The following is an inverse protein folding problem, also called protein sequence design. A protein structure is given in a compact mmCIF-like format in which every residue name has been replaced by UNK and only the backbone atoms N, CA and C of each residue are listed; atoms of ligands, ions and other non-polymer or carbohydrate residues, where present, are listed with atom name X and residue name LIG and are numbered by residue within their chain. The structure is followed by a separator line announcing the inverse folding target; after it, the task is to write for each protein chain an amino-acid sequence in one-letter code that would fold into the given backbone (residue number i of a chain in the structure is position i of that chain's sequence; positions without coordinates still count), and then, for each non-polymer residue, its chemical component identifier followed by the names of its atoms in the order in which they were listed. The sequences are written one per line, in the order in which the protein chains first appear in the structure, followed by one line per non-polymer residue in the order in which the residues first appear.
data_IF_035767047782
#
_entry.id   IF_035767047782
#
_cell.length_a   1.000
_cell.length_b   1.000
_cell.length_c   1.000
_cell.angle_alpha   90.00
_cell.angle_beta   90.00
_cell.angle_gamma   90.00
#
_symmetry.space_group_name_H-M   'P 1'
#
loop_
_entity.id
_entity.type
_entity.pdbx_description
1 polymer ?
#
# COMPACT_ATOMS: atom_id res chain seq x y z
N UNK A 1 24.45 31.82 -4.36
CA UNK A 1 23.27 30.20 -4.57
C UNK A 1 23.20 29.68 -3.46
N UNK A 2 22.62 29.23 -2.20
CA UNK A 2 22.76 28.23 -1.20
C UNK A 2 22.36 26.92 -1.44
N UNK A 3 22.93 26.28 -1.56
CA UNK A 3 22.63 24.59 -1.94
C UNK A 3 22.60 23.84 -0.51
N UNK A 4 21.01 23.59 -0.57
CA UNK A 4 20.90 22.52 0.91
C UNK A 4 21.68 21.24 1.06
N UNK A 5 22.32 20.47 1.41
CA UNK A 5 23.06 19.29 1.64
C UNK A 5 21.94 18.33 1.19
N UNK A 6 22.21 17.45 0.63
CA UNK A 6 21.23 16.32 -0.22
C UNK A 6 20.38 15.99 1.30
N UNK A 7 21.26 15.31 2.03
CA UNK A 7 20.95 14.53 3.66
C UNK A 7 19.93 15.52 3.88
N UNK A 8 20.30 16.83 4.08
CA UNK A 8 18.61 17.62 4.50
C UNK A 8 17.61 17.68 3.94
N UNK A 9 17.78 17.89 2.00
CA UNK A 9 16.74 17.80 1.56
C UNK A 9 15.76 16.61 1.57
N UNK A 10 16.77 15.27 1.46
CA UNK A 10 16.17 13.69 2.07
C UNK A 10 15.25 13.87 3.15
N UNK A 11 15.57 14.51 3.82
CA UNK A 11 15.62 14.45 5.36
C UNK A 11 13.59 15.69 5.14
N UNK A 12 13.85 16.85 4.34
CA UNK A 12 12.38 17.82 4.23
C UNK A 12 11.43 16.63 2.92
N UNK A 13 12.50 16.07 1.92
CA UNK A 13 11.54 15.06 1.42
C UNK A 13 10.87 13.97 2.44
N UNK A 14 11.25 13.32 3.06
CA UNK A 14 11.10 12.34 4.01
C UNK A 14 9.41 13.27 4.48
N UNK A 15 10.10 14.32 5.74
CA UNK A 15 8.52 14.85 6.21
C UNK A 15 7.66 15.27 5.48
N UNK A 16 7.62 16.03 4.25
CA UNK A 16 6.92 16.00 3.14
C UNK A 16 5.88 14.80 2.88
N UNK A 17 6.51 13.91 2.26
CA UNK A 17 6.23 12.86 1.91
C UNK A 17 5.16 11.63 3.15
N UNK A 18 5.45 11.96 4.95
CA UNK A 18 4.89 11.84 5.85
C UNK A 18 3.48 12.62 6.13
N UNK A 19 3.15 13.28 4.78
CA UNK A 19 1.86 14.28 5.00
C UNK A 19 0.77 13.80 3.67
N UNK A 20 1.63 12.59 2.66
CA UNK A 20 0.79 11.89 1.76
C UNK A 20 2.06 12.64 0.57
N UNK A 21 1.92 11.31 -0.32
CA UNK A 21 3.15 11.37 -1.81
C UNK A 21 2.70 12.66 -2.68
N UNK A 22 2.22 12.95 -2.75
CA UNK A 22 1.54 13.79 -3.58
C UNK A 22 2.80 15.32 -3.11
N UNK A 23 2.88 15.49 -1.85
CA UNK A 23 3.95 16.49 -1.39
C UNK A 23 4.97 16.45 -2.36
N UNK A 24 5.39 15.11 -2.67
CA UNK A 24 6.86 14.88 -3.31
C UNK A 24 6.73 15.55 -4.97
N UNK A 25 5.82 16.14 -5.76
CA UNK A 25 6.01 15.95 -6.97
C UNK A 25 6.50 17.37 -7.20
N UNK A 26 6.76 18.90 -6.16
CA UNK A 26 7.83 19.67 -5.84
C UNK A 26 9.15 19.30 -6.33
N UNK A 27 9.46 18.36 -5.25
CA UNK A 27 10.77 17.57 -5.30
C UNK A 27 11.51 17.17 -6.81
N UNK A 28 10.54 15.97 -6.90
CA UNK A 28 10.40 15.31 -8.24
C UNK A 28 10.96 16.15 -9.24
N UNK A 29 10.23 17.53 -9.61
CA UNK A 29 9.85 18.16 -10.73
C UNK A 29 11.28 19.43 -10.83
N UNK A 30 11.74 19.57 -9.33
CA UNK A 30 12.52 20.63 -9.26
C UNK A 30 14.43 20.61 -9.44
N UNK A 31 14.75 19.59 -10.36
CA UNK A 31 15.56 19.27 -10.27
C UNK A 31 16.72 18.07 -9.76
N UNK A 32 17.62 17.47 -10.20
CA UNK A 32 18.20 16.16 -9.94
C UNK A 32 18.13 16.37 -8.65
N UNK A 33 19.19 17.52 -7.73
CA UNK A 33 19.18 16.76 -6.43
C UNK A 33 17.30 16.99 -5.83
N UNK A 34 16.91 17.66 -6.03
CA UNK A 34 15.11 17.45 -5.35
C UNK A 34 14.24 15.56 -5.95
N UNK A 35 15.14 15.02 -7.64
CA UNK A 35 14.35 13.87 -7.60
C UNK A 35 15.22 12.71 -7.14
N UNK A 36 16.64 13.04 -6.58
CA UNK A 36 17.28 12.39 -5.93
C UNK A 36 16.73 12.33 -4.59
N UNK A 37 16.64 13.26 -3.82
CA UNK A 37 16.17 13.37 -2.39
C UNK A 37 14.57 12.32 -2.57
N UNK A 38 13.68 12.75 -3.23
CA UNK A 38 12.33 12.18 -3.55
C UNK A 38 12.64 10.62 -3.44
N UNK A 39 13.66 10.35 -4.06
CA UNK A 39 13.74 8.91 -4.71
C UNK A 39 14.40 8.23 -3.48
N UNK A 40 14.75 9.07 -2.37
CA UNK A 40 15.86 8.13 -1.87
C UNK A 40 14.76 6.91 -0.91
N UNK A 41 15.40 5.77 -0.44
CA UNK A 41 14.98 4.65 -0.16
C UNK A 41 14.03 5.07 1.56
N UNK A 42 14.82 6.00 1.65
CA UNK A 42 14.36 6.32 3.30
C UNK A 42 12.67 7.00 3.11
N UNK A 43 12.68 7.81 2.01
CA UNK A 43 11.71 8.86 1.79
C UNK A 43 10.31 7.59 1.11
N UNK A 44 10.97 6.45 0.41
CA UNK A 44 9.56 5.88 -0.55
C UNK A 44 9.75 4.80 0.48
N UNK A 45 9.89 4.38 1.47
CA UNK A 45 10.16 3.42 2.31
C UNK A 45 8.82 4.14 3.78
N UNK A 46 8.82 5.09 4.03
CA UNK A 46 8.36 5.70 5.23
C UNK A 46 7.25 6.83 3.99
N UNK A 47 6.94 6.95 2.76
CA UNK A 47 6.21 8.00 2.26
C UNK A 47 4.23 7.55 2.71
N UNK A 48 3.88 8.12 3.31
CA UNK A 48 1.96 7.88 3.44
C UNK A 48 1.79 7.99 1.72
N UNK A 49 1.25 6.71 1.42
CA UNK A 49 0.24 6.24 0.46
C UNK A 49 -1.29 5.53 0.87
N UNK A 50 -1.74 6.39 2.07
CA UNK A 50 -3.12 6.09 2.31
C UNK A 50 -3.99 6.32 1.10
N UNK A 51 -4.09 7.42 0.30
CA UNK A 51 -4.80 7.72 -1.02
C UNK A 51 -4.81 6.37 -1.70
N UNK A 52 -3.66 5.85 -1.80
CA UNK A 52 -3.95 4.45 -2.35
C UNK A 52 -4.64 3.18 -1.86
N UNK A 53 -5.05 3.52 -0.40
CA UNK A 53 -6.38 2.46 0.37
C UNK A 53 -7.46 3.02 -0.27
N UNK A 54 -7.91 4.40 -0.25
CA UNK A 54 -8.79 4.54 -0.89
C UNK A 54 -9.37 4.81 -2.09
N UNK A 55 -8.19 5.31 -2.93
CA UNK A 55 -8.47 5.21 -4.55
C UNK A 55 -7.52 4.03 -4.60
N UNK A 56 -8.12 2.92 -5.03
CA UNK A 56 -7.16 1.72 -5.21
C UNK A 56 -6.80 1.77 -6.95
N UNK A 57 -7.48 2.16 -7.69
CA UNK A 57 -7.47 2.00 -8.83
C UNK A 57 -5.98 3.42 -9.13
N UNK A 58 -5.38 4.08 -8.59
CA UNK A 58 -4.39 4.19 -8.56
C UNK A 58 -3.03 3.84 -8.27
N UNK A 59 -3.43 2.59 -8.07
CA UNK A 59 -2.18 1.37 -8.05
C UNK A 59 -2.29 0.47 -9.21
N UNK A 60 -3.78 0.63 -10.59
CA UNK A 60 -4.23 -0.06 -12.03
C UNK A 60 -2.24 0.21 -12.40
N UNK A 61 -2.01 -0.46 -13.50
CA UNK A 61 -1.58 -0.52 -14.51
C UNK A 61 -1.12 0.43 -15.12
N UNK A 62 -2.50 0.58 -15.71
CA UNK A 62 -2.28 2.20 -16.32
C UNK A 62 -2.48 3.29 -15.58
N UNK A 63 -2.08 3.75 -14.10
CA UNK A 63 -2.36 4.79 -13.34
C UNK A 63 -0.66 5.34 -13.78
N UNK A 64 -1.35 6.72 -13.88
CA UNK A 64 -0.02 7.36 -14.19
C UNK A 64 0.62 7.45 -12.68
N UNK A 65 0.28 7.38 -11.54
CA UNK A 65 0.93 7.37 -10.35
C UNK A 65 1.23 5.55 -10.02
N UNK A 66 1.49 4.44 -11.02
CA UNK A 66 1.87 3.26 -11.32
C UNK A 66 3.61 3.24 -10.95
N UNK A 67 4.24 3.79 -12.05
CA UNK A 67 5.67 4.27 -12.11
C UNK A 67 6.44 4.57 -9.91
N UNK A 68 6.04 5.59 -9.42
CA UNK A 68 6.39 6.18 -8.07
C UNK A 68 5.21 5.14 -7.54
N UNK A 69 4.21 4.32 -7.18
CA UNK A 69 4.29 3.62 -6.57
C UNK A 69 5.41 2.23 -6.71
N UNK A 70 5.56 1.37 -7.61
CA UNK A 70 6.16 0.85 -7.75
C UNK A 70 7.81 0.85 -7.47
N UNK A 71 7.93 1.76 -6.94
CA UNK A 71 9.47 2.45 -6.43
C UNK A 71 9.11 2.21 -5.27
N UNK A 72 8.25 2.69 -4.33
CA UNK A 72 7.40 2.53 -3.02
C UNK A 72 7.21 0.81 -2.84
N UNK A 73 6.57 0.32 -3.67
CA UNK A 73 6.97 -1.17 -3.38
C UNK A 73 8.08 -2.04 -3.42
N UNK A 74 9.06 -1.87 -4.30
CA UNK A 74 10.71 -2.00 -4.08
C UNK A 74 11.42 -1.79 -2.67
N UNK A 75 11.33 -0.68 -2.47
CA UNK A 75 11.88 0.12 -1.40
C UNK A 75 11.13 -0.95 0.40
N UNK A 76 10.13 -1.22 0.12
CA UNK A 76 8.98 -1.81 1.07
C UNK A 76 8.49 -1.05 1.46
N UNK A 77 8.19 -0.13 1.42
CA UNK A 77 6.65 0.51 2.15
C UNK A 77 5.36 -0.77 2.62
N UNK A 78 5.36 -0.85 3.34
CA UNK A 78 4.12 -1.22 3.77
C UNK A 78 2.59 -1.42 2.88
N UNK A 79 2.57 -0.25 3.15
CA UNK A 79 0.77 0.22 2.02
C UNK A 79 1.21 -0.19 0.71
N UNK A 80 2.50 0.01 -0.02
CA UNK A 80 2.52 -0.33 -1.55
C UNK A 80 2.63 -1.92 -1.82
N UNK A 81 3.03 -2.73 0.28
CA UNK A 81 2.84 -4.29 -0.49
C UNK A 81 1.53 -4.79 -0.42
N UNK A 82 0.83 -4.26 0.54
CA UNK A 82 -0.71 -4.28 1.01
C UNK A 82 -1.52 -3.91 -0.76
N UNK A 83 -1.23 -2.76 -1.27
CA UNK A 83 -2.06 -2.84 -2.38
C UNK A 83 -1.88 -3.41 -2.90
N UNK A 84 -0.44 -4.05 -3.60
CA UNK A 84 -0.35 -4.60 -4.35
C UNK A 84 -0.53 -5.96 -4.44
N UNK A 85 -0.15 -6.71 -3.38
CA UNK A 85 -0.62 -7.92 -2.53
C UNK A 85 -2.10 -8.13 -2.77
N UNK A 86 -2.96 -7.36 -2.93
CA UNK A 86 -4.42 -6.97 -2.98
C UNK A 86 -4.66 -7.22 -4.16
N UNK A 87 -4.53 -6.51 -5.13
CA UNK A 87 -4.72 -5.85 -6.50
C UNK A 87 -4.37 -7.66 -7.32
N UNK A 88 -3.07 -8.30 -6.88
CA UNK A 88 -2.60 -9.68 -7.38
C UNK A 88 -3.45 -11.04 -6.98
N UNK A 89 -4.36 -10.71 -5.77
CA UNK A 89 -5.21 -11.58 -5.37
C UNK A 89 -6.13 -11.05 -5.95
N UNK A 90 -6.89 -10.04 -6.07
CA UNK A 90 -8.26 -10.06 -7.16
C UNK A 90 -7.85 -10.11 -8.61
N UNK A 91 -6.85 -10.05 -8.92
CA UNK A 91 -6.50 -10.10 -10.51
C UNK A 91 -6.29 -11.37 -10.80
N UNK A 92 -5.53 -12.32 -9.70
CA UNK A 92 -5.16 -13.47 -10.04
C UNK A 92 -5.96 -14.87 -9.12
N UNK A 93 -6.38 -14.18 -8.27
CA UNK A 93 -6.96 -14.86 -7.27
C UNK A 93 -5.59 -15.62 -6.29
N UNK A 94 -5.61 -16.27 -5.13
CA UNK A 94 -4.66 -16.38 -3.94
C UNK A 94 -3.64 -17.64 -4.29
N UNK A 95 -2.35 -16.81 -4.01
CA UNK A 95 -1.10 -18.23 -4.21
C UNK A 95 -0.19 -17.84 -2.78
N UNK A 96 0.36 -18.40 -2.54
CA UNK A 96 1.33 -18.50 -0.98
C UNK A 96 2.35 -16.92 -1.98
N UNK A 97 2.54 -16.62 -3.00
CA UNK A 97 3.68 -15.63 -2.46
C UNK A 97 2.63 -14.22 -2.62
N UNK A 98 1.44 -14.35 -3.47
CA UNK A 98 0.36 -13.16 -3.33
C UNK A 98 0.04 -12.58 -2.07
N UNK A 99 -1.03 -13.90 -1.17
CA UNK A 99 -0.63 -14.06 0.29
C UNK A 99 0.53 -13.55 1.38
N UNK A 100 1.40 -14.04 1.01
CA UNK A 100 2.67 -13.13 1.82
C UNK A 100 2.60 -11.67 1.59
N UNK A 101 2.46 -11.16 0.48
CA UNK A 101 2.72 -9.40 0.28
C UNK A 101 1.88 -8.76 1.47
N UNK A 102 0.73 -9.29 1.31
CA UNK A 102 -0.53 -8.57 2.41
C UNK A 102 0.03 -9.64 4.25
N UNK A 103 0.46 -10.64 4.21
CA UNK A 103 0.86 -10.96 5.40
C UNK A 103 2.12 -10.60 6.04
N UNK A 104 2.94 -9.74 5.00
CA UNK A 104 4.12 -8.99 5.14
C UNK A 104 3.93 -7.31 5.80
N UNK A 105 2.44 -6.78 5.46
CA UNK A 105 1.77 -5.87 5.60
C UNK A 105 0.56 -5.61 6.81
N UNK A 106 0.84 -6.97 7.56
CA UNK A 106 -0.37 -6.97 8.42
C UNK A 106 -0.55 -6.46 9.94
N UNK A 107 0.79 -5.21 10.01
CA UNK A 107 0.07 -3.62 10.83
C UNK A 107 -0.88 -3.26 10.22
N UNK A 108 -1.21 -3.20 9.13
CA UNK A 108 -2.32 -2.55 8.48
C UNK A 108 -3.70 -3.60 9.01
N UNK A 109 -4.60 -2.61 8.87
CA UNK A 109 -6.05 -3.28 9.30
C UNK A 109 -6.36 -4.31 8.49
N UNK A 110 -6.52 -3.36 7.21
CA UNK A 110 -6.93 -3.86 6.17
C UNK A 110 -6.35 -5.09 5.25
N UNK A 111 -5.19 -5.24 5.32
CA UNK A 111 -3.97 -6.43 5.47
C UNK A 111 -4.24 -7.75 6.14
N UNK A 112 -5.20 -7.78 7.25
CA UNK A 112 -5.67 -8.57 8.09
C UNK A 112 -6.74 -8.83 7.73
N UNK A 113 -7.71 -7.92 7.16
CA UNK A 113 -9.05 -8.17 6.78
C UNK A 113 -8.99 -8.67 5.82
N UNK A 114 -8.17 -8.75 4.65
CA UNK A 114 -7.84 -9.10 3.46
C UNK A 114 -7.36 -10.21 3.10
N UNK A 115 -6.24 -10.77 4.19
CA UNK A 115 -5.63 -12.02 4.33
C UNK A 115 -6.97 -12.59 4.94
N UNK A 116 -7.53 -12.46 5.89
CA UNK A 116 -8.71 -14.01 5.99
C UNK A 116 -9.65 -13.81 5.52
N UNK A 117 -10.10 -13.26 4.61
CA UNK A 117 -11.07 -13.43 3.56
C UNK A 117 -10.82 -14.34 2.15
N UNK A 118 -9.10 -13.71 1.89
CA UNK A 118 -8.93 -14.87 0.93
C UNK A 118 -8.46 -15.83 1.23
N UNK A 119 -7.57 -16.16 2.60
CA UNK A 119 -7.76 -17.20 2.97
C UNK A 119 -8.63 -18.11 3.43
N UNK A 120 -9.96 -17.79 3.77
CA UNK A 120 -11.52 -18.76 3.99
C UNK A 120 -11.71 -19.18 2.56
N UNK A 121 -11.51 -18.11 1.24
CA UNK A 121 -12.08 -18.49 -0.12
C UNK A 121 -11.01 -19.52 -0.70
N UNK A 122 -9.89 -19.23 -0.24
CA UNK A 122 -8.89 -20.61 -0.51
C UNK A 122 -8.77 -21.92 0.09
N UNK A 123 -9.65 -22.45 0.96
CA UNK A 123 -9.89 -23.22 1.81
C UNK A 123 -8.94 -23.18 3.15
N UNK A 124 -8.17 -22.43 3.18
CA UNK A 124 -7.25 -22.19 4.67
C UNK A 124 -8.19 -21.84 5.27
N UNK A 125 -9.41 -22.20 6.10
CA UNK A 125 -10.31 -21.77 7.12
C UNK A 125 -9.29 -21.21 8.50
N UNK A 126 -8.55 -22.17 8.88
CA UNK A 126 -7.54 -21.93 10.25
C UNK A 126 -6.86 -20.38 9.82
N UNK A 127 -6.43 -20.90 8.72
CA UNK A 127 -5.49 -19.13 8.75
C UNK A 127 -6.34 -18.11 8.56
N UNK A 128 -7.33 -18.00 7.97
CA UNK A 128 -8.17 -17.09 7.75
C UNK A 128 -8.31 -16.49 9.33
N UNK A 129 -8.84 -17.41 10.03
CA UNK A 129 -10.20 -17.35 11.23
C UNK A 129 -9.31 -16.73 12.49
N UNK A 130 -7.60 -17.10 11.97
CA UNK A 130 -6.44 -16.62 12.53
C UNK A 130 -6.29 -15.26 12.45
N UNK A 131 -6.38 -14.83 11.19
CA UNK A 131 -5.95 -13.47 10.70
C UNK A 131 -7.71 -12.58 11.68
N UNK A 132 -8.86 -13.11 11.20
CA UNK A 132 -10.09 -12.09 11.59
C UNK A 132 -10.11 -11.83 13.03
N UNK A 133 -9.38 -12.85 13.91
CA UNK A 133 -8.98 -12.86 15.56
C UNK A 133 -8.05 -11.61 16.11
N UNK A 134 -6.85 -11.63 15.18
CA UNK A 134 -6.04 -10.74 14.86
C UNK A 134 -6.61 -9.77 14.74
N UNK A 135 -7.47 -9.43 13.95
CA UNK A 135 -8.04 -8.27 13.61
C UNK A 135 -9.24 -7.65 14.67
N UNK A 136 -10.00 -8.54 15.13
CA UNK A 136 -10.67 -8.15 16.73
C UNK A 136 -9.85 -7.70 17.58
N UNK A 137 -8.97 -8.50 17.73
CA UNK A 137 -7.74 -8.16 19.03
C UNK A 137 -7.67 -6.90 18.79
N UNK A 138 -7.46 -6.21 17.31
CA UNK A 138 -6.71 -4.57 17.08
C UNK A 138 -7.89 -3.76 17.17
N UNK A 139 -8.97 -4.18 16.76
CA UNK A 139 -10.05 -2.94 16.67
C UNK A 139 -11.24 -3.50 17.78
N UNK A 140 -11.53 -2.35 18.48
CA UNK A 140 -12.07 -2.49 19.79
C UNK A 140 -13.66 -2.53 19.59
N UNK A 141 -13.98 -2.06 18.27
CA UNK A 141 -15.53 -1.98 18.33
C UNK A 141 -15.97 -2.38 17.15
N UNK A 142 -17.43 -3.17 17.24
CA UNK A 142 -18.18 -4.13 15.51
C UNK A 142 -18.26 -2.85 14.11
N UNK A 143 -18.31 -1.72 14.57
CA UNK A 143 -18.69 -0.52 13.59
C UNK A 143 -17.36 -0.31 12.83
N UNK A 144 -16.29 -0.21 12.98
CA UNK A 144 -14.74 -0.08 12.68
C UNK A 144 -14.14 -1.26 12.16
N UNK A 145 -14.80 -2.13 12.62
CA UNK A 145 -14.50 -3.84 11.57
C UNK A 145 -15.52 -3.60 10.55
N UNK A 146 -16.65 -3.09 10.45
CA UNK A 146 -17.40 -2.76 9.04
C UNK A 146 -17.07 -1.56 8.20
N UNK A 147 -16.23 -0.89 8.94
CA UNK A 147 -16.13 -0.24 7.72
C UNK A 147 -14.33 -0.46 7.21
N UNK A 148 -13.70 -1.09 8.03
CA UNK A 148 -12.92 -1.88 7.62
C UNK A 148 -13.21 -2.67 6.41
N UNK A 149 -14.07 -3.56 6.18
CA UNK A 149 -14.58 -4.82 5.80
C UNK A 149 -15.02 -4.36 4.66
N UNK A 150 -16.17 -2.88 4.61
CA UNK A 150 -16.50 -1.90 3.47
C UNK A 150 -15.40 -1.49 2.40
N UNK A 151 -14.45 -0.95 3.32
CA UNK A 151 -13.05 0.14 2.43
C UNK A 151 -12.41 -1.56 1.79
N UNK A 152 -12.36 -2.41 2.15
CA UNK A 152 -11.32 -3.51 1.58
C UNK A 152 -12.43 -4.23 0.68
N UNK A 153 -13.83 -4.35 0.73
CA UNK A 153 -15.09 -4.43 -0.27
C UNK A 153 -14.51 -3.60 -1.68
N UNK A 154 -14.86 -2.09 -1.51
CA UNK A 154 -14.67 -0.89 -2.20
C UNK A 154 -13.34 -1.02 -3.31
N UNK A 155 -11.97 -1.82 -2.90
CA UNK A 155 -10.82 -1.46 -3.18
C UNK A 155 -10.76 -2.22 -4.06
N UNK A 156 -11.14 -3.75 -3.73
CA UNK A 156 -11.72 -5.36 -4.63
C UNK A 156 -12.49 -4.66 -5.90
N UNK A 157 -13.67 -3.95 -5.66
CA UNK A 157 -14.26 -3.51 -6.55
C UNK A 157 -13.33 -2.37 -8.11
N UNK A 158 -12.77 -1.46 -7.28
CA UNK A 158 -11.93 -0.20 -7.93
C UNK A 158 -10.68 -0.99 -8.30
N UNK A 159 -10.38 -2.07 -8.29
CA UNK A 159 -9.12 -3.23 -8.99
C UNK A 159 -9.58 -3.44 -9.92
N UNK A 160 -8.82 -3.07 -11.30
CA UNK A 160 -9.23 -3.72 -12.46
C UNK A 160 -9.28 -5.62 -12.30
N UNK A 161 -10.06 -5.69 -13.54
CA UNK A 161 -10.86 -7.34 -13.13
C UNK A 161 -9.54 -7.54 -13.97
N UNK A 162 -9.41 -9.25 -13.95
CA UNK A 162 -8.17 -9.95 -14.90
C UNK A 162 -8.36 -9.70 -16.28
N UNK A 163 -7.77 -9.10 -16.81
CA UNK A 163 -7.74 -8.87 -18.28
C UNK A 163 -7.67 -10.16 -18.90
N UNK A 164 -8.87 -10.84 -20.02
CA UNK A 164 -8.72 -11.91 -20.40
C UNK A 164 -7.70 -11.47 -21.66
N UNK A 165 -6.39 -12.59 -21.14
CA UNK A 165 -5.35 -12.71 -22.25
C UNK A 165 -5.66 -14.17 -22.62
#
# INVERSE_FOLDING_TARGET
MVYLPIELLTEVARRVGHNGFRGLAGFISGGTNGRDAAFDNKVLMEVDLDEFIFVSSLANEGSLYRPFFMKCFTAGNMTAKYVEGLRLLVKFGPSNDRLRLVIEAEPLVYALFALSIFSICSGSYESGMGAMIMLSMRVGWLDELVEIGETVMSQIADIEPPSDE
#
